data_IF_140949843213
#
_entry.id   IF_140949843213
#
_cell.length_a   1.000
_cell.length_b   1.000
_cell.length_c   1.000
_cell.angle_alpha   90.00
_cell.angle_beta   90.00
_cell.angle_gamma   90.00
#
_symmetry.space_group_name_H-M   'P 1'
#
loop_
_entity.id
_entity.type
_entity.pdbx_description
1 polymer ?
#
# COMPACT_ATOMS: atom_id res chain seq x y z
N UNK A 1 -5.37 17.36 -7.52
CA UNK A 1 -4.10 16.96 -7.63
C UNK A 1 -4.50 15.34 -8.30
N UNK A 2 -3.49 14.75 -9.39
CA UNK A 2 -3.96 13.26 -9.52
C UNK A 2 -2.66 12.64 -9.83
N UNK A 3 -2.85 11.39 -9.20
CA UNK A 3 -1.19 10.88 -8.77
C UNK A 3 -2.01 9.23 -9.70
N UNK A 4 -0.87 8.75 -10.30
CA UNK A 4 -0.70 7.76 -10.97
C UNK A 4 0.58 6.91 -10.54
N UNK A 5 0.09 5.33 -10.40
CA UNK A 5 0.71 4.46 -10.51
C UNK A 5 0.61 2.89 -10.64
N UNK A 6 1.04 2.27 -11.03
CA UNK A 6 1.21 0.71 -11.33
C UNK A 6 2.26 -0.55 -10.51
N UNK A 7 1.54 -1.70 -10.71
CA UNK A 7 2.32 -2.84 -10.62
C UNK A 7 3.78 -3.01 -10.94
N UNK A 8 4.76 -3.36 -10.75
CA UNK A 8 6.32 -3.87 -10.54
C UNK A 8 5.87 -4.25 -12.41
N UNK A 9 5.25 -5.02 -12.69
CA UNK A 9 5.24 -5.52 -14.29
C UNK A 9 4.76 -4.46 -15.29
N UNK A 10 4.22 -3.69 -15.04
CA UNK A 10 3.09 -2.48 -15.65
C UNK A 10 2.06 -3.04 -16.58
N UNK A 11 1.26 -4.40 -16.08
CA UNK A 11 0.15 -4.95 -16.73
C UNK A 11 -1.07 -4.07 -16.12
N UNK A 12 -1.19 -3.29 -14.89
CA UNK A 12 -2.09 -2.94 -13.80
C UNK A 12 -1.50 -1.40 -13.45
N UNK A 13 -2.52 -0.94 -14.45
CA UNK A 13 -2.17 1.13 -13.96
C UNK A 13 -3.40 1.65 -14.06
N UNK A 14 -3.06 2.56 -12.64
CA UNK A 14 -4.23 3.42 -12.50
C UNK A 14 -3.91 4.88 -11.89
N UNK A 15 -4.63 5.56 -11.54
CA UNK A 15 -4.79 6.73 -10.83
C UNK A 15 -6.11 7.27 -9.81
N UNK A 16 -5.36 7.81 -8.81
CA UNK A 16 -5.84 8.37 -7.94
C UNK A 16 -6.36 9.94 -7.64
N UNK A 17 -7.54 10.66 -7.57
CA UNK A 17 -7.82 11.75 -7.82
C UNK A 17 -7.86 12.42 -6.28
N UNK A 18 -7.32 14.00 -6.10
CA UNK A 18 -7.39 14.56 -4.66
C UNK A 18 -6.00 13.99 -4.20
N UNK A 19 -6.52 14.83 -2.77
CA UNK A 19 -5.54 14.34 -1.54
C UNK A 19 -6.17 13.48 -0.91
N UNK A 20 -5.40 12.33 0.14
CA UNK A 20 -5.20 11.16 0.15
C UNK A 20 -5.74 11.81 1.97
N UNK A 21 -6.88 11.11 2.87
CA UNK A 21 -7.90 11.66 3.98
C UNK A 21 -6.04 10.92 5.04
N UNK A 22 -5.82 10.08 4.55
CA UNK A 22 -4.23 10.05 5.50
C UNK A 22 -3.12 9.35 4.81
N UNK A 23 -1.64 9.45 4.96
CA UNK A 23 -0.92 8.47 4.63
C UNK A 23 -0.14 7.67 5.93
N UNK A 24 -0.57 6.19 6.00
CA UNK A 24 -0.20 5.54 7.14
C UNK A 24 0.92 4.43 6.96
N UNK A 25 1.76 4.23 7.69
CA UNK A 25 2.60 2.98 7.56
C UNK A 25 1.64 2.02 8.83
N UNK A 26 1.30 1.01 8.17
CA UNK A 26 0.72 -0.15 9.02
C UNK A 26 1.74 -1.07 9.49
N UNK A 27 1.68 -1.58 10.48
CA UNK A 27 2.82 -2.77 11.37
C UNK A 27 1.61 -4.27 11.61
N UNK A 28 0.11 -3.89 11.24
CA UNK A 28 -0.60 -5.17 11.51
C UNK A 28 0.11 -6.68 10.68
N UNK A 29 -0.09 -7.94 11.26
CA UNK A 29 0.70 -8.72 10.92
C UNK A 29 0.04 -9.42 9.58
N UNK A 30 -1.33 -8.86 9.33
CA UNK A 30 -1.97 -9.03 8.12
C UNK A 30 -1.13 -8.32 7.18
N UNK A 31 -1.02 -7.25 7.17
CA UNK A 31 -0.60 -6.37 5.72
C UNK A 31 1.13 -6.83 6.12
N UNK A 32 1.80 -7.30 6.88
CA UNK A 32 3.12 -8.24 7.04
C UNK A 32 3.37 -9.06 5.79
N UNK A 33 2.31 -10.16 5.98
CA UNK A 33 2.20 -11.38 5.64
C UNK A 33 1.93 -11.24 4.12
N UNK A 34 0.97 -10.57 3.84
CA UNK A 34 0.07 -10.27 2.63
C UNK A 34 1.19 -9.56 1.43
N UNK A 35 2.28 -8.47 2.27
CA UNK A 35 3.22 -7.26 1.12
C UNK A 35 4.66 -8.46 1.32
N UNK A 36 4.50 -9.25 2.27
CA UNK A 36 6.15 -10.08 2.64
C UNK A 36 6.78 -8.56 2.96
N UNK A 37 6.48 -7.69 4.09
CA UNK A 37 7.52 -6.77 4.36
C UNK A 37 7.46 -6.24 6.06
N UNK A 38 8.19 -5.68 6.09
CA UNK A 38 8.01 -5.26 7.93
C UNK A 38 6.88 -4.50 7.88
N UNK A 39 6.32 -3.42 6.76
CA UNK A 39 5.16 -2.61 6.96
C UNK A 39 4.81 -2.35 5.82
N UNK A 40 3.30 -2.04 5.46
CA UNK A 40 2.89 -1.29 4.32
C UNK A 40 2.53 -0.11 4.53
N UNK A 41 2.89 0.75 3.47
CA UNK A 41 2.50 2.39 3.42
C UNK A 41 1.08 2.19 2.55
N UNK A 42 0.03 2.90 3.41
CA UNK A 42 -1.09 3.07 2.49
C UNK A 42 -1.51 4.60 2.42
N UNK A 43 -2.55 5.04 1.31
CA UNK A 43 -2.98 6.23 1.15
C UNK A 43 -4.12 5.92 1.23
N UNK A 44 -4.95 6.82 2.11
CA UNK A 44 -6.66 6.25 2.08
C UNK A 44 -7.01 7.61 1.59
N UNK A 45 -7.77 6.96 0.22
CA UNK A 45 -8.71 7.75 -0.71
C UNK A 45 -9.89 7.54 -0.57
N UNK A 46 -11.29 8.66 -0.82
CA UNK A 46 -12.26 8.14 -1.40
C UNK A 46 -12.75 7.12 -2.24
N UNK A 47 -13.56 5.87 -2.54
CA UNK A 47 -13.75 5.19 -3.20
C UNK A 47 -13.47 5.55 -4.57
N UNK A 48 -14.43 7.10 -5.02
CA UNK A 48 -14.57 7.67 -6.47
C UNK A 48 -13.29 8.15 -6.73
N UNK A 49 -12.41 8.17 -6.04
CA UNK A 49 -10.98 8.82 -6.72
C UNK A 49 -10.33 8.17 -7.35
N UNK A 50 -10.59 6.52 -7.65
CA UNK A 50 -9.50 5.87 -8.19
C UNK A 50 -10.26 5.27 -9.19
N UNK A 51 -9.30 5.47 -10.54
CA UNK A 51 -9.25 4.75 -11.46
C UNK A 51 -8.33 3.78 -12.45
N UNK A 52 -8.92 2.58 -12.70
CA UNK A 52 -8.14 1.84 -13.24
C UNK A 52 -7.90 2.24 -14.64
N UNK A 53 -6.88 2.67 -14.70
CA UNK A 53 -6.32 2.58 -16.36
C UNK A 53 -5.49 1.61 -17.89
N UNK A 54 -5.72 0.97 -16.83
CA UNK A 54 -4.41 -0.21 -17.59
C UNK A 54 -5.21 -1.68 -16.60
N UNK A 55 -5.42 -2.42 -17.57
CA UNK A 55 -5.53 -3.98 -16.72
C UNK A 55 -6.90 -3.69 -15.57
N UNK A 56 -6.93 -5.26 -15.33
CA UNK A 56 -7.61 -5.76 -14.16
C UNK A 56 -6.97 -6.42 -12.78
N UNK A 57 -6.93 -5.35 -11.63
CA UNK A 57 -6.70 -6.40 -10.67
C UNK A 57 -7.19 -7.95 -10.42
N UNK A 58 -6.42 -9.03 -9.57
CA UNK A 58 -7.30 -10.29 -8.86
C UNK A 58 -7.89 -9.59 -7.64
N UNK A 59 -9.12 -9.52 -7.10
CA UNK A 59 -9.16 -9.42 -5.39
C UNK A 59 -9.80 -10.84 -4.58
N UNK A 60 -8.99 -10.76 -3.77
CA UNK A 60 -9.43 -11.89 -2.75
C UNK A 60 -10.02 -11.38 -1.50
N UNK A 61 -10.66 -12.21 -0.93
CA UNK A 61 -10.79 -12.14 0.83
C UNK A 61 -9.76 -12.03 1.32
N UNK A 62 -8.91 -11.43 1.98
CA UNK A 62 -7.59 -12.02 2.50
C UNK A 62 -8.02 -12.57 4.37
N UNK A 63 -8.82 -11.80 4.88
CA UNK A 63 -9.27 -11.92 6.21
C UNK A 63 -10.73 -11.16 6.43
N UNK A 64 -11.62 -11.98 6.81
CA UNK A 64 -12.72 -11.53 7.75
C UNK A 64 -13.40 -10.62 6.85
N UNK A 65 -13.28 -9.61 6.97
CA UNK A 65 -14.21 -8.74 5.69
C UNK A 65 -13.41 -7.77 4.72
N UNK A 66 -11.63 -8.32 4.81
CA UNK A 66 -10.94 -7.38 4.16
C UNK A 66 -10.69 -8.09 2.88
N UNK A 67 -10.91 -7.33 1.61
CA UNK A 67 -10.18 -7.52 0.41
C UNK A 67 -9.19 -6.50 -0.25
N UNK A 68 -8.15 -7.80 -0.89
CA UNK A 68 -7.26 -7.09 -1.31
C UNK A 68 -6.98 -7.28 -2.74
N UNK A 69 -6.67 -6.07 -3.46
CA UNK A 69 -6.02 -6.27 -4.88
C UNK A 69 -4.47 -6.60 -5.35
N UNK A 70 -4.41 -7.01 -5.71
CA UNK A 70 -3.42 -7.60 -6.77
C UNK A 70 -3.41 -7.33 -7.89
N UNK A 71 -1.59 -7.28 -9.06
CA UNK A 71 -1.55 -7.92 -9.99
C UNK A 71 -1.42 -9.30 -9.74
N UNK A 72 -2.30 -10.09 -10.84
CA UNK A 72 -2.58 -11.28 -11.29
C UNK A 72 -0.62 -11.95 -11.82
N UNK A 73 -0.50 -11.24 -12.59
CA UNK A 73 0.74 -11.46 -13.83
C UNK A 73 2.01 -11.25 -12.43
N UNK A 74 2.33 -10.60 -11.59
CA UNK A 74 3.60 -10.03 -10.61
C UNK A 74 3.46 -10.04 -9.21
N UNK A 75 2.25 -10.04 -9.06
CA UNK A 75 1.97 -10.10 -7.51
C UNK A 75 1.82 -8.78 -6.49
N UNK A 76 2.15 -7.54 -7.11
CA UNK A 76 1.90 -6.44 -6.37
C UNK A 76 0.92 -6.57 -5.90
N UNK A 77 0.87 -5.96 -4.82
CA UNK A 77 -0.11 -5.41 -3.74
C UNK A 77 -0.31 -4.05 -4.09
N UNK A 78 -1.82 -3.84 -4.03
CA UNK A 78 -2.04 -2.43 -5.28
C UNK A 78 -3.33 -1.87 -3.91
N UNK A 79 -4.19 -2.80 -3.47
CA UNK A 79 -5.51 -1.61 -3.13
C UNK A 79 -6.27 -2.79 -1.95
N UNK A 80 -6.49 -2.37 -0.53
CA UNK A 80 -7.07 -2.95 0.21
C UNK A 80 -8.45 -2.12 0.53
N UNK A 81 -9.59 -3.05 -0.07
CA UNK A 81 -10.86 -2.44 1.00
C UNK A 81 -11.70 -3.28 1.64
N UNK A 82 -12.24 -2.61 3.08
CA UNK A 82 -13.15 -3.23 3.90
C UNK A 82 -14.28 -2.44 4.06
N UNK A 83 -15.29 -2.92 3.41
CA UNK A 83 -16.88 -2.06 3.09
C UNK A 83 -17.17 -2.12 4.52
N UNK A 84 -17.22 -3.55 5.32
CA UNK A 84 -17.80 -3.01 6.80
C UNK A 84 -17.12 -2.05 7.50
N UNK A 85 -15.70 -1.90 7.87
CA UNK A 85 -15.28 -1.05 8.47
C UNK A 85 -14.55 0.29 8.23
N UNK A 86 -14.53 0.47 6.74
CA UNK A 86 -14.83 1.75 6.11
C UNK A 86 -15.08 2.37 4.54
N UNK A 87 -16.32 2.17 4.94
CA UNK A 87 -17.33 2.29 3.82
C UNK A 87 -16.76 3.47 3.00
N UNK A 88 -17.03 2.73 1.30
CA UNK A 88 -16.19 4.14 0.53
C UNK A 88 -14.97 4.28 0.37
N UNK A 89 -14.35 3.62 0.67
CA UNK A 89 -12.76 4.05 1.03
C UNK A 89 -12.08 2.93 0.00
N UNK A 90 -10.87 3.17 -0.43
CA UNK A 90 -10.01 2.69 -0.64
C UNK A 90 -8.74 2.95 -0.18
N UNK A 91 -7.90 1.91 -0.13
CA UNK A 91 -6.32 2.01 0.49
C UNK A 91 -6.00 1.73 -0.69
N UNK A 92 -4.82 2.63 -0.93
CA UNK A 92 -3.67 2.40 -1.88
C UNK A 92 -2.12 2.40 -1.22
N UNK A 93 -1.81 1.20 -1.60
CA UNK A 93 -0.34 1.14 -1.58
C UNK A 93 0.63 2.23 -2.12
N UNK A 94 0.95 3.51 -1.37
CA UNK A 94 1.45 4.53 -1.61
C UNK A 94 2.38 4.07 -2.36
N UNK A 95 3.66 2.81 -2.40
CA UNK A 95 5.36 2.64 -2.35
C UNK A 95 4.51 2.42 -4.06
N UNK A 96 3.37 1.82 -4.63
CA UNK A 96 3.35 1.55 -6.15
C UNK A 96 2.97 3.12 -6.67
N UNK A 97 2.84 4.01 -6.39
CA UNK A 97 2.75 5.33 -6.98
C UNK A 97 4.24 5.62 -7.83
N UNK A 98 4.15 6.24 -9.03
CA UNK A 98 5.26 6.52 -10.02
C UNK A 98 5.82 7.53 -8.88
N UNK A 99 6.00 8.30 -8.34
CA UNK A 99 6.56 9.10 -7.68
C UNK A 99 5.96 8.90 -5.99
N UNK A 100 5.97 8.46 -5.65
CA UNK A 100 6.01 7.60 -4.07
C UNK A 100 6.05 8.64 -3.03
N UNK A 101 7.22 9.46 -3.18
CA UNK A 101 8.02 10.70 -2.01
C UNK A 101 6.91 11.79 -2.12
N UNK A 102 5.58 12.37 -2.89
CA UNK A 102 4.82 12.82 -3.21
C UNK A 102 3.63 13.06 -2.06
N UNK A 103 3.87 11.38 -1.63
CA UNK A 103 2.73 11.37 -0.78
C UNK A 103 3.21 10.63 1.10
N UNK A 104 4.09 11.85 1.19
CA UNK A 104 4.87 10.63 2.75
C UNK A 104 3.63 10.36 3.54
N UNK A 105 4.10 9.39 3.92
CA UNK A 105 3.63 9.10 5.76
C UNK A 105 3.47 10.42 6.28
N UNK A 106 2.61 10.22 7.31
CA UNK A 106 2.42 10.96 8.32
C UNK A 106 1.92 10.45 9.59
N UNK A 107 1.49 9.36 9.85
CA UNK A 107 0.91 8.32 11.38
C UNK A 107 1.97 6.76 10.70
N UNK A 108 1.96 6.04 11.57
CA UNK A 108 1.99 4.77 12.08
C UNK A 108 1.14 4.68 12.92
N UNK A 109 0.14 2.96 12.46
CA UNK A 109 -0.54 2.35 12.96
C UNK A 109 -0.75 1.15 12.92
N UNK A 110 -1.42 0.36 14.04
CA UNK A 110 -0.95 -0.95 14.56
C UNK A 110 0.03 -1.51 14.94
N UNK A 111 0.34 -0.17 15.63
CA UNK A 111 1.86 -0.21 15.98
C UNK A 111 2.17 -1.13 17.44
N UNK A 112 1.29 -1.86 18.09
CA UNK A 112 0.97 -2.97 18.86
C UNK A 112 1.34 -4.10 17.74
N UNK A 113 1.53 -4.75 16.69
CA UNK A 113 1.87 -5.70 15.94
C UNK A 113 3.32 -5.26 15.26
N UNK A 114 3.85 -4.24 15.58
CA UNK A 114 4.86 -3.50 14.92
C UNK A 114 6.23 -4.86 15.28
N UNK A 115 7.27 -5.30 14.29
CA UNK A 115 8.34 -5.86 14.47
C UNK A 115 9.37 -5.20 15.58
N UNK A 116 9.44 -5.73 16.89
CA UNK A 116 10.53 -4.70 17.57
C UNK A 116 11.77 -4.31 16.76
N UNK A 117 12.16 -4.86 15.75
CA UNK A 117 13.46 -4.45 15.03
C UNK A 117 13.42 -3.09 14.09
N UNK A 118 12.38 -2.83 13.96
CA UNK A 118 11.48 -1.83 12.77
C UNK A 118 11.91 -1.07 13.73
N UNK A 119 11.99 -0.44 15.07
CA UNK A 119 12.31 0.73 15.78
C UNK A 119 13.46 0.77 15.97
N UNK A 120 14.58 0.25 15.47
CA UNK A 120 16.00 0.57 15.47
C UNK A 120 16.63 -0.16 13.73
N UNK A 121 15.87 0.19 13.06
CA UNK A 121 16.31 0.43 11.72
C UNK A 121 17.61 1.50 11.34
N UNK A 122 17.33 2.61 12.00
CA UNK A 122 18.42 3.89 11.44
C UNK A 122 19.70 3.39 12.15
N UNK A 123 19.57 2.24 13.40
CA UNK A 123 20.85 1.66 13.58
C UNK A 123 21.32 0.54 12.96
N UNK A 124 21.22 0.17 11.65
CA UNK A 124 21.73 -1.06 10.69
C UNK A 124 22.84 -0.05 9.85
N UNK A 125 23.91 -0.65 9.49
CA UNK A 125 24.89 -0.30 8.49
C UNK A 125 24.26 -0.05 7.24
N UNK A 126 24.57 1.03 6.16
CA UNK A 126 23.68 1.30 5.18
C UNK A 126 24.67 1.24 3.58
N UNK A 127 24.25 0.82 2.83
CA UNK A 127 24.98 0.50 1.72
C UNK A 127 23.91 1.17 0.57
N UNK A 128 24.90 2.19 -0.28
CA UNK A 128 23.48 2.72 -1.11
C UNK A 128 23.34 1.71 -2.17
N UNK A 129 23.96 0.82 -2.68
CA UNK A 129 23.55 -0.70 -3.21
C UNK A 129 23.53 -1.76 -2.41
N UNK A 130 24.56 -2.76 -3.04
CA UNK A 130 24.67 -3.99 -2.34
C UNK A 130 25.86 -3.96 -1.72
N UNK A 131 26.07 -4.26 -0.54
CA UNK A 131 27.38 -4.67 0.28
C UNK A 131 28.39 -4.80 -0.43
N UNK A 132 29.54 -4.21 -1.01
CA UNK A 132 30.51 -4.73 -1.76
C UNK A 132 31.94 -4.95 -1.15
#
# INVERSE_FOLDING_TARGET
MTYSGQCLCGAIRYQVAGEPKVVALCHCSDCRRSAGAPMVAWAMFPETALTLTKGQPKTINSSGTAMRSFCADCGSGLFYRNAAALPGIVDVQSSTLDHPEALPPTVQIQTAERLDWMKHIHELPEFERFPA
#
